data_IF_852990810973
#
_entry.id   IF_852990810973
#
_cell.length_a   1.000
_cell.length_b   1.000
_cell.length_c   1.000
_cell.angle_alpha   90.00
_cell.angle_beta   90.00
_cell.angle_gamma   90.00
#
_symmetry.space_group_name_H-M   'P 1'
#
loop_
_entity.id
_entity.type
_entity.pdbx_description
1 polymer ?
#
# COMPACT_ATOMS: atom_id res chain seq x y z
N UNK A 1 10.39 4.77 3.51
CA UNK A 1 9.22 5.27 2.67
C UNK A 1 7.60 5.18 3.28
N UNK A 2 6.82 5.67 2.22
CA UNK A 2 5.38 5.67 2.90
C UNK A 2 4.75 5.31 1.86
N UNK A 3 4.15 5.16 1.99
CA UNK A 3 3.00 4.33 0.74
C UNK A 3 1.36 4.78 1.71
N UNK A 4 0.94 5.67 1.08
CA UNK A 4 -0.37 6.02 0.92
C UNK A 4 -1.79 5.06 0.82
N UNK A 5 -2.58 4.88 1.68
CA UNK A 5 -3.73 3.85 0.72
C UNK A 5 -5.05 4.95 1.31
N UNK A 6 -5.82 4.66 0.41
CA UNK A 6 -7.06 5.10 0.12
C UNK A 6 -7.90 4.18 0.90
N UNK A 7 -9.46 5.27 1.53
CA UNK A 7 -10.39 4.39 2.29
C UNK A 7 -11.26 5.76 2.10
N UNK A 8 -12.50 5.74 1.28
CA UNK A 8 -13.28 6.48 0.62
C UNK A 8 -14.66 6.65 1.72
N UNK A 9 -14.51 5.85 2.27
CA UNK A 9 -15.61 5.28 3.71
C UNK A 9 -15.80 6.70 4.69
N UNK A 10 -14.67 7.40 4.83
CA UNK A 10 -14.39 8.15 5.60
C UNK A 10 -14.91 9.98 4.87
N UNK A 11 -15.31 9.91 4.07
CA UNK A 11 -15.80 11.04 3.35
C UNK A 11 -17.54 10.81 2.69
N UNK A 12 -18.10 12.22 2.98
CA UNK A 12 -19.43 12.12 2.72
C UNK A 12 -19.80 12.00 1.30
N UNK A 13 -18.79 12.95 0.67
CA UNK A 13 -19.04 12.43 -1.22
C UNK A 13 -17.78 12.39 -1.73
N UNK A 14 -17.67 12.38 -2.90
CA UNK A 14 -16.65 11.94 -3.99
C UNK A 14 -15.75 13.18 -3.85
N UNK A 15 -16.32 14.50 -3.99
CA UNK A 15 -15.51 15.79 -4.13
C UNK A 15 -14.75 16.11 -3.16
N UNK A 16 -14.96 15.59 -1.80
CA UNK A 16 -14.07 16.08 -0.59
C UNK A 16 -13.30 14.68 -0.73
N UNK A 17 -13.97 13.13 -1.26
CA UNK A 17 -12.56 12.21 -1.32
C UNK A 17 -11.13 12.74 -2.63
N UNK A 18 -11.57 13.11 -3.18
CA UNK A 18 -10.40 13.23 -4.54
C UNK A 18 -9.93 14.73 -4.32
N UNK A 19 -10.24 16.04 -2.76
CA UNK A 19 -9.51 16.99 -2.58
C UNK A 19 -8.53 16.06 -1.45
N UNK A 20 -8.74 15.23 -0.56
CA UNK A 20 -7.95 14.60 0.14
C UNK A 20 -6.90 13.97 -0.59
N UNK A 21 -7.46 13.16 -1.67
CA UNK A 21 -6.17 12.27 -2.35
C UNK A 21 -5.39 13.03 -3.49
N UNK A 22 -5.83 14.41 -3.85
CA UNK A 22 -5.21 15.58 -3.83
C UNK A 22 -3.99 16.18 -2.75
N UNK A 23 -4.54 16.33 -1.73
CA UNK A 23 -3.80 16.95 -0.54
C UNK A 23 -2.70 15.88 -0.27
N UNK A 24 -3.21 14.74 0.10
CA UNK A 24 -2.20 13.40 0.29
C UNK A 24 -0.86 13.34 -1.14
N UNK A 25 -1.29 13.00 -2.49
CA UNK A 25 -0.65 13.50 -3.38
C UNK A 25 0.60 14.74 -3.43
N UNK A 26 -0.53 15.66 -3.07
CA UNK A 26 1.00 17.04 -3.21
C UNK A 26 2.15 17.00 -2.19
N UNK A 27 1.58 15.98 -1.32
CA UNK A 27 2.39 15.74 -0.07
C UNK A 27 3.95 14.79 -0.38
N UNK A 28 3.80 13.80 -1.64
CA UNK A 28 4.42 13.19 -2.47
C UNK A 28 4.89 11.95 -1.78
N UNK A 29 4.08 10.67 -1.02
CA UNK A 29 4.36 9.67 -0.52
C UNK A 29 4.68 9.17 -1.59
N UNK A 30 5.64 7.72 -1.43
CA UNK A 30 6.70 7.46 -2.65
C UNK A 30 6.00 6.27 -3.07
N UNK A 31 4.34 6.07 -2.94
CA UNK A 31 3.54 5.78 -3.91
C UNK A 31 2.19 5.59 -2.99
N UNK A 32 0.82 5.78 -4.04
CA UNK A 32 -0.40 5.92 -3.29
C UNK A 32 -1.31 4.56 -3.59
N UNK A 33 -1.67 3.69 -2.93
CA UNK A 33 -2.14 2.52 -3.04
C UNK A 33 -3.93 2.82 -3.06
N UNK A 34 -4.59 2.95 -4.36
CA UNK A 34 -6.60 3.22 -4.42
C UNK A 34 -6.94 1.44 -3.93
N UNK A 35 -7.21 1.57 -2.76
CA UNK A 35 -8.03 0.86 -2.46
C UNK A 35 -8.94 0.65 -1.81
N UNK A 36 -10.26 0.58 -2.99
CA UNK A 36 -11.61 0.39 -2.67
C UNK A 36 -12.52 -0.78 -3.09
N UNK A 37 -12.21 -1.99 -2.63
CA UNK A 37 -12.83 -3.08 -2.99
C UNK A 37 -14.25 -3.58 -3.28
N UNK A 38 -15.08 -2.56 -3.00
CA UNK A 38 -16.37 -2.51 -2.18
C UNK A 38 -17.03 -1.96 -3.78
N UNK A 39 -15.92 -1.49 -4.65
CA UNK A 39 -16.97 -0.71 -5.82
C UNK A 39 -16.81 -2.03 -6.95
N UNK A 40 -18.01 -1.81 -7.48
CA UNK A 40 -17.58 -2.18 -9.24
C UNK A 40 -16.63 -1.95 -9.95
N UNK A 41 -16.36 -2.87 -11.13
CA UNK A 41 -15.62 -2.31 -11.78
C UNK A 41 -15.37 -1.35 -12.51
N UNK A 42 -16.95 -1.10 -13.63
CA UNK A 42 -16.86 0.57 -14.01
C UNK A 42 -16.97 1.57 -13.04
N UNK A 43 -17.26 1.70 -11.64
CA UNK A 43 -17.29 2.92 -10.87
C UNK A 43 -15.63 2.83 -10.52
N UNK A 44 -15.01 1.84 -10.45
CA UNK A 44 -13.65 2.17 -9.70
C UNK A 44 -12.74 2.29 -10.88
N UNK A 45 -13.15 2.39 -12.29
CA UNK A 45 -12.24 2.67 -13.46
C UNK A 45 -12.49 3.77 -13.60
N UNK A 46 -13.11 4.03 -13.53
CA UNK A 46 -13.73 6.28 -13.56
C UNK A 46 -12.70 7.05 -12.26
N UNK A 47 -13.10 6.26 -10.82
CA UNK A 47 -12.33 6.53 -10.04
C UNK A 47 -10.73 6.54 -9.87
N UNK A 48 -10.48 5.46 -10.39
CA UNK A 48 -9.06 5.08 -11.14
C UNK A 48 -8.23 6.29 -12.14
N UNK A 49 -9.16 6.55 -12.70
CA UNK A 49 -8.60 7.46 -13.56
C UNK A 49 -8.67 8.97 -13.50
N UNK A 50 -9.25 9.64 -12.37
CA UNK A 50 -9.57 10.28 -11.64
C UNK A 50 -8.10 10.47 -10.58
N UNK A 51 -7.83 9.59 -9.66
CA UNK A 51 -6.97 9.37 -9.23
C UNK A 51 -5.27 8.85 -9.74
N UNK A 52 -5.44 8.84 -11.06
CA UNK A 52 -4.27 8.16 -11.94
C UNK A 52 -3.82 10.14 -12.36
N UNK A 53 -4.90 10.70 -12.75
CA UNK A 53 -4.52 12.08 -13.17
C UNK A 53 -4.05 13.27 -11.92
N UNK A 54 -4.15 12.85 -10.54
CA UNK A 54 -3.79 13.77 -9.41
C UNK A 54 -2.34 13.11 -9.32
N UNK A 55 -2.47 11.68 -9.25
CA UNK A 55 -0.77 11.00 -9.20
C UNK A 55 0.30 11.69 -9.97
N UNK A 56 -0.40 11.60 -11.14
CA UNK A 56 0.37 12.03 -11.92
C UNK A 56 0.96 13.39 -11.78
N UNK A 57 -0.19 14.22 -11.73
CA UNK A 57 0.05 16.13 -11.42
C UNK A 57 1.35 15.99 -10.44
N UNK A 58 1.30 14.73 -9.70
CA UNK A 58 2.35 15.20 -8.30
C UNK A 58 3.81 14.31 -8.02
N UNK A 59 3.83 13.60 -9.43
CA UNK A 59 5.04 12.59 -9.76
C UNK A 59 4.63 11.67 -8.59
N UNK A 60 3.71 11.53 -8.24
CA UNK A 60 3.39 9.75 -7.26
C UNK A 60 2.88 8.83 -8.23
N UNK A 61 2.91 7.65 -7.63
CA UNK A 61 2.96 6.42 -8.34
C UNK A 61 1.47 5.69 -7.48
N UNK A 62 0.49 5.64 -8.78
CA UNK A 62 -0.30 5.36 -8.52
C UNK A 62 -0.45 3.58 -8.81
N UNK A 63 -0.76 2.79 -7.29
CA UNK A 63 -1.00 1.86 -7.56
C UNK A 63 -2.65 1.15 -7.03
N UNK A 64 -3.12 0.30 -8.21
CA UNK A 64 -4.35 -0.51 -8.18
C UNK A 64 -4.04 -1.62 -6.91
N UNK A 65 -5.54 -1.75 -6.38
CA UNK A 65 -5.62 -2.60 -5.40
C UNK A 65 -6.48 -3.93 -5.93
N UNK A 66 -6.24 -5.12 -6.21
CA UNK A 66 -6.94 -5.98 -6.51
C UNK A 66 -7.47 -5.94 -8.23
N UNK A 67 -8.13 -4.77 -8.71
CA UNK A 67 -8.34 -4.68 -9.92
C UNK A 67 -7.59 -4.93 -10.79
N UNK A 68 -6.74 -5.84 -11.46
CA UNK A 68 -5.57 -5.86 -12.12
C UNK A 68 -5.74 -5.47 -13.69
N UNK A 69 -7.38 -5.60 -14.46
CA UNK A 69 -7.87 -5.64 -15.80
C UNK A 69 -7.64 -4.14 -15.54
N UNK A 70 -8.02 -3.35 -14.82
CA UNK A 70 -8.06 -1.91 -14.93
C UNK A 70 -6.89 -1.34 -14.89
N UNK A 71 -6.04 -1.54 -14.08
CA UNK A 71 -4.56 -1.34 -14.22
C UNK A 71 -3.82 -1.45 -15.45
N UNK A 72 -4.21 -2.45 -15.93
CA UNK A 72 -3.61 -2.65 -17.72
C UNK A 72 -4.59 -1.65 -18.43
N UNK A 73 -5.46 -1.32 -18.55
CA UNK A 73 -6.63 -0.73 -19.18
C UNK A 73 -5.84 0.63 -18.94
N UNK A 74 -5.80 1.11 -17.83
CA UNK A 74 -5.17 2.79 -17.23
C UNK A 74 -4.00 3.05 -18.20
N UNK A 75 -3.11 2.03 -17.81
CA UNK A 75 -1.67 2.45 -18.06
C UNK A 75 -1.09 2.19 -17.24
N UNK A 76 -1.99 1.96 -15.41
CA UNK A 76 -0.96 1.90 -14.53
C UNK A 76 -0.30 0.81 -13.95
N UNK A 77 1.43 1.13 -13.69
CA UNK A 77 1.96 0.64 -13.57
C UNK A 77 2.68 -0.59 -12.23
N UNK A 78 1.77 0.21 -11.79
CA UNK A 78 1.87 -0.65 -9.87
C UNK A 78 0.55 -1.25 -9.47
N UNK A 79 0.50 -2.48 -9.06
CA UNK A 79 -0.23 -3.23 -8.65
C UNK A 79 -0.21 -3.76 -7.00
N UNK A 80 -1.32 -3.77 -6.48
CA UNK A 80 -1.16 -4.37 -5.42
C UNK A 80 -2.32 -5.41 -4.61
N UNK A 81 -1.92 -7.26 -4.52
CA UNK A 81 -2.65 -8.09 -4.33
C UNK A 81 -2.39 -8.91 -2.97
N UNK A 82 -3.85 -9.18 -3.07
CA UNK A 82 -4.06 -10.50 -1.56
C UNK A 82 -3.22 -11.52 -1.95
N UNK A 83 -2.61 -12.66 -1.05
CA UNK A 83 -1.84 -13.69 -1.22
C UNK A 83 -2.69 -14.90 -2.12
N UNK A 84 -3.92 -14.86 -2.06
CA UNK A 84 -4.76 -15.47 -2.65
C UNK A 84 -4.92 -15.08 -4.22
N UNK A 85 -5.19 -13.88 -4.40
CA UNK A 85 -4.63 -13.35 -5.96
C UNK A 85 -4.40 -13.50 -6.43
N UNK A 86 -2.71 -13.08 -5.83
CA UNK A 86 -1.85 -13.62 -6.51
C UNK A 86 -1.16 -15.02 -6.57
N UNK A 87 -1.56 -15.74 -5.33
CA UNK A 87 -1.13 -17.03 -5.78
C UNK A 87 -2.50 -17.44 -7.14
N UNK A 88 -3.37 -17.22 -7.04
CA UNK A 88 -4.45 -17.41 -8.49
C UNK A 88 -3.84 -17.05 -10.03
N UNK A 89 -3.38 -15.69 -9.66
CA UNK A 89 -2.64 -15.46 -11.15
C UNK A 89 -1.29 -16.09 -11.10
N UNK A 90 -0.77 -16.61 -10.47
CA UNK A 90 0.42 -17.51 -10.61
C UNK A 90 0.34 -18.51 -11.05
N UNK A 91 -0.90 -19.72 -10.77
CA UNK A 91 -1.50 -20.86 -11.06
C UNK A 91 -1.59 -20.86 -12.54
N UNK A 92 -2.50 -19.59 -12.91
CA UNK A 92 -3.37 -19.26 -13.74
C UNK A 92 -1.90 -18.90 -14.90
N UNK A 93 -0.81 -19.25 -14.88
CA UNK A 93 0.32 -18.43 -15.47
C UNK A 93 0.58 -17.28 -15.91
N UNK A 94 -0.12 -16.01 -15.54
CA UNK A 94 -0.31 -15.18 -15.97
C UNK A 94 0.77 -13.89 -16.01
N UNK A 95 1.46 -13.64 -17.43
CA UNK A 95 2.30 -12.63 -17.49
C UNK A 95 2.16 -11.05 -16.67
N UNK A 96 3.08 -11.01 -15.92
CA UNK A 96 3.33 -9.99 -14.33
C UNK A 96 4.60 -8.62 -15.66
N UNK A 97 4.51 -8.79 -16.98
CA UNK A 97 5.51 -7.94 -17.58
C UNK A 97 4.64 -6.10 -17.90
N UNK A 98 3.66 -6.51 -17.48
CA UNK A 98 2.30 -4.94 -17.69
C UNK A 98 2.99 -4.44 -16.41
N UNK A 99 3.22 -4.80 -15.66
CA UNK A 99 4.09 -3.78 -13.92
C UNK A 99 4.99 -3.70 -13.89
N UNK A 100 5.60 -2.77 -13.14
CA UNK A 100 6.71 -2.52 -12.46
C UNK A 100 7.16 -2.72 -11.08
N UNK A 101 5.89 -2.59 -10.60
CA UNK A 101 5.63 -2.71 -9.54
C UNK A 101 4.56 -3.75 -8.81
N UNK A 102 4.83 -4.93 -8.43
CA UNK A 102 3.99 -6.06 -7.76
C UNK A 102 4.00 -5.98 -6.45
N UNK A 103 3.21 -5.68 -5.68
CA UNK A 103 3.08 -5.70 -4.28
C UNK A 103 2.29 -7.03 -3.81
N UNK A 104 2.38 -7.32 -2.27
CA UNK A 104 1.71 -8.71 -2.07
C UNK A 104 1.64 -8.15 -0.66
N UNK A 105 0.14 -8.82 -0.15
CA UNK A 105 -0.18 -8.59 1.20
C UNK A 105 0.20 -10.00 1.64
N UNK A 106 1.22 -10.35 3.07
CA UNK A 106 1.55 -11.18 3.33
C UNK A 106 1.35 -11.27 5.37
N UNK A 107 1.21 -12.79 5.35
CA UNK A 107 0.73 -12.87 7.05
C UNK A 107 1.64 -13.76 7.64
N UNK A 108 2.76 -14.78 7.11
CA UNK A 108 3.46 -15.38 7.41
C UNK A 108 4.89 -15.27 6.93
N UNK A 109 6.00 -15.79 7.29
CA UNK A 109 7.55 -15.59 6.65
C UNK A 109 7.37 -16.45 5.35
N UNK A 110 6.35 -17.99 5.33
CA UNK A 110 6.45 -18.41 4.59
C UNK A 110 5.69 -17.82 3.14
N UNK A 111 4.85 -16.99 3.50
CA UNK A 111 3.70 -16.40 2.60
C UNK A 111 4.87 -15.06 1.81
N UNK A 112 5.79 -14.38 2.77
CA UNK A 112 6.79 -13.59 2.62
C UNK A 112 7.67 -14.04 1.64
N UNK A 113 8.10 -15.37 2.04
CA UNK A 113 9.27 -16.08 0.84
C UNK A 113 8.63 -16.82 -0.25
N UNK A 114 7.65 -17.15 -0.61
CA UNK A 114 6.91 -17.64 -1.50
C UNK A 114 6.24 -16.13 -2.62
N UNK A 115 5.86 -15.47 -2.00
CA UNK A 115 6.00 -13.99 -3.14
C UNK A 115 6.98 -13.78 -3.15
N UNK A 116 8.11 -13.79 -2.57
CA UNK A 116 9.57 -13.14 -3.49
C UNK A 116 10.17 -14.24 -4.66
N UNK A 117 9.91 -15.42 -4.08
CA UNK A 117 10.21 -16.23 -5.47
C UNK A 117 9.52 -16.35 -6.09
N UNK A 118 8.22 -16.08 -6.40
CA UNK A 118 7.14 -15.81 -7.37
C UNK A 118 7.08 -14.63 -8.07
N UNK A 119 7.92 -13.21 -7.91
CA UNK A 119 8.51 -12.20 -8.42
C UNK A 119 7.35 -11.05 -8.16
N UNK A 120 7.02 -11.20 -6.74
CA UNK A 120 6.86 -9.71 -6.37
C UNK A 120 7.98 -8.09 -5.75
N UNK A 121 7.80 -7.65 -5.69
CA UNK A 121 8.91 -6.47 -5.76
C UNK A 121 8.84 -5.96 -4.33
N UNK A 122 7.69 -6.10 -3.59
CA UNK A 122 7.52 -5.88 -2.38
C UNK A 122 6.33 -6.29 -1.51
N UNK A 123 6.17 -6.02 -0.23
CA UNK A 123 5.35 -6.80 0.83
C UNK A 123 4.59 -6.11 1.56
N UNK A 124 3.47 -5.81 1.78
CA UNK A 124 2.91 -5.19 3.17
C UNK A 124 2.52 -6.40 3.96
N UNK A 125 3.47 -6.27 5.19
CA UNK A 125 2.81 -6.85 6.76
C UNK A 125 2.25 -6.60 7.39
N UNK A 126 1.57 -7.68 7.96
CA UNK A 126 0.15 -6.59 9.14
C UNK A 126 -0.73 -7.30 9.61
N UNK A 127 -1.80 -6.77 10.61
CA UNK A 127 -1.51 -5.41 10.51
C UNK A 127 -0.34 -5.59 12.15
N UNK A 128 0.24 -4.51 12.74
CA UNK A 128 1.10 -5.09 13.21
C UNK A 128 0.89 -3.83 14.55
N UNK A 129 0.30 -3.10 15.01
CA UNK A 129 -0.42 -2.50 16.21
C UNK A 129 -1.52 -2.49 16.03
N UNK A 130 -2.55 -2.55 16.78
CA UNK A 130 -3.79 -2.04 17.24
C UNK A 130 -4.12 -1.09 16.29
N UNK A 131 -5.59 -1.44 15.51
CA UNK A 131 -6.08 -0.15 14.77
C UNK A 131 -7.75 -0.76 14.70
N UNK A 132 -8.84 0.42 14.51
CA UNK A 132 -9.62 0.05 14.48
C UNK A 132 -10.46 -0.19 12.60
N UNK A 133 -9.61 -0.43 12.05
CA UNK A 133 -9.89 -1.22 10.61
C UNK A 133 -9.80 -2.81 10.91
N UNK A 134 -9.21 -3.29 12.35
CA UNK A 134 -9.45 -4.83 12.46
C UNK A 134 -9.47 -5.08 13.75
N UNK A 135 -11.00 -4.36 14.03
CA UNK A 135 -11.78 -4.41 15.84
C UNK A 135 -11.54 -5.60 15.90
N UNK A 136 -11.18 -6.46 16.62
CA UNK A 136 -11.29 -7.44 17.66
C UNK A 136 -10.00 -8.68 17.31
N UNK A 137 -9.30 -8.19 16.31
CA UNK A 137 -8.38 -9.04 15.90
C UNK A 137 -6.83 -8.45 16.88
N UNK A 138 -6.44 -9.25 17.45
CA UNK A 138 -4.49 -9.07 18.36
C UNK A 138 -3.60 -8.49 17.50
N UNK A 139 -3.15 -7.52 17.81
CA UNK A 139 -2.08 -7.15 16.82
C UNK A 139 -0.98 -8.09 16.82
N UNK A 140 -0.29 -8.06 15.64
CA UNK A 140 0.91 -9.48 15.41
C UNK A 140 2.13 -8.54 15.49
N UNK A 141 2.62 -7.48 15.61
CA UNK A 141 3.75 -7.12 16.96
C UNK A 141 4.72 -6.81 16.45
N UNK A 142 5.52 -6.29 16.43
CA UNK A 142 7.15 -6.15 15.95
C UNK A 142 7.86 -7.33 15.95
N UNK A 143 7.97 -8.95 16.60
CA UNK A 143 8.53 -9.72 16.34
C UNK A 143 8.11 -10.41 14.94
N UNK A 144 6.79 -10.54 14.77
CA UNK A 144 6.26 -10.86 13.61
C UNK A 144 6.84 -10.11 12.34
N UNK A 145 6.88 -9.05 12.26
CA UNK A 145 7.27 -7.93 11.53
C UNK A 145 8.69 -8.11 11.04
N UNK A 146 9.75 -8.53 12.73
CA UNK A 146 10.74 -8.53 12.49
C UNK A 146 11.53 -10.34 11.45
N UNK A 147 10.44 -11.40 11.65
CA UNK A 147 10.41 -12.32 11.10
C UNK A 147 10.23 -12.57 9.86
N UNK A 148 9.44 -11.60 9.18
CA UNK A 148 9.11 -11.25 8.08
C UNK A 148 10.53 -10.67 7.39
N UNK A 149 11.03 -9.72 7.86
CA UNK A 149 12.08 -8.87 7.34
C UNK A 149 13.04 -9.60 7.33
N UNK A 150 13.44 -10.68 7.96
CA UNK A 150 14.82 -11.41 8.33
C UNK A 150 14.38 -12.40 7.14
N UNK A 151 12.91 -12.82 6.41
CA UNK A 151 12.79 -13.89 5.98
C UNK A 151 13.16 -13.59 3.89
N UNK A 152 13.26 -12.41 4.06
CA UNK A 152 13.32 -12.18 2.30
C UNK A 152 14.18 -11.09 2.62
N UNK A 153 14.24 -10.50 0.60
CA UNK A 153 15.68 -9.36 0.54
C UNK A 153 14.95 -8.12 -0.43
N UNK A 154 13.47 -8.37 -0.61
CA UNK A 154 12.25 -7.51 -1.07
C UNK A 154 12.43 -6.32 -0.17
N UNK A 155 11.65 -5.17 -0.65
CA UNK A 155 11.05 -3.78 0.60
C UNK A 155 10.07 -5.13 1.09
N UNK A 156 10.17 -4.96 2.91
CA UNK A 156 8.69 -4.41 3.39
C UNK A 156 8.04 -3.59 4.04
N UNK A 157 6.95 -3.24 3.74
CA UNK A 157 6.37 -1.89 4.44
C UNK A 157 5.40 -2.43 5.61
N UNK A 158 5.39 -2.14 6.53
CA UNK A 158 4.02 -2.37 7.71
C UNK A 158 3.11 -1.82 7.72
N UNK A 159 1.77 -1.73 7.99
CA UNK A 159 0.67 -1.54 8.18
C UNK A 159 -0.02 -2.09 9.21
N UNK A 160 -0.88 -0.76 9.51
CA UNK A 160 -1.75 -0.62 10.94
C UNK A 160 -1.87 -0.52 11.95
N UNK A 161 -2.14 0.48 12.69
CA UNK A 161 -2.27 1.27 13.83
C UNK A 161 -0.83 2.18 13.47
N UNK A 162 -0.19 2.73 11.83
CA UNK A 162 0.98 3.43 12.17
C UNK A 162 0.69 4.83 12.44
N UNK A 163 1.63 5.56 13.32
CA UNK A 163 1.84 6.81 13.45
C UNK A 163 3.26 7.13 13.61
N UNK A 164 3.89 7.80 13.66
CA UNK A 164 4.90 8.46 13.39
C UNK A 164 6.13 7.72 14.55
N UNK A 165 5.61 7.67 15.86
CA UNK A 165 6.36 6.53 16.54
C UNK A 165 6.32 5.24 16.21
N UNK A 166 5.01 4.50 15.65
CA UNK A 166 4.76 3.12 15.36
C UNK A 166 5.18 2.99 14.28
N UNK A 167 5.57 4.04 13.22
CA UNK A 167 6.50 3.99 12.42
C UNK A 167 8.00 4.31 12.31
N UNK A 168 8.30 4.52 12.83
CA UNK A 168 10.47 4.25 13.80
C UNK A 168 10.10 2.91 14.42
N UNK A 169 9.02 2.68 14.94
CA UNK A 169 9.54 1.15 15.85
C UNK A 169 9.35 0.07 14.65
N UNK A 170 8.79 0.01 13.38
CA UNK A 170 8.26 -0.33 12.68
C UNK A 170 9.84 -0.40 11.64
N UNK A 171 10.07 0.85 11.77
CA UNK A 171 11.45 0.53 10.87
C UNK A 171 12.65 0.17 11.20
N UNK A 172 12.82 0.13 12.80
CA UNK A 172 13.86 -0.14 13.50
C UNK A 172 13.88 -2.12 13.67
N UNK A 173 12.36 -2.82 13.52
CA UNK A 173 12.41 -3.87 13.22
C UNK A 173 12.40 -4.33 12.09
N UNK A 174 13.15 -3.54 11.12
CA UNK A 174 13.61 -4.13 9.67
C UNK A 174 12.63 -3.72 8.65
N UNK A 175 11.31 -2.58 8.63
CA UNK A 175 10.57 -2.30 7.71
C UNK A 175 11.19 -1.48 6.92
N UNK A 176 11.26 -1.42 5.42
CA UNK A 176 12.07 -0.12 4.47
C UNK A 176 11.21 0.84 4.21
N UNK A 177 9.71 0.60 5.21
CA UNK A 177 8.77 1.67 5.25
C UNK A 177 7.74 1.36 6.03
N UNK A 178 7.01 2.38 5.71
CA UNK A 178 5.30 2.04 6.35
C UNK A 178 4.09 2.52 5.39
N UNK A 179 3.26 1.48 5.55
CA UNK A 179 1.94 2.18 4.44
C UNK A 179 0.69 3.02 6.08
N UNK A 180 0.53 4.17 5.72
CA UNK A 180 -0.85 4.72 6.34
C UNK A 180 -2.15 4.62 5.46
N UNK A 181 -3.16 4.54 6.37
CA UNK A 181 -4.52 4.65 5.68
C UNK A 181 -5.26 5.80 6.40
N UNK A 182 -5.62 5.84 7.77
CA UNK A 182 -6.57 6.18 8.60
C UNK A 182 -5.97 7.99 8.69
N UNK A 183 -4.35 7.90 9.29
CA UNK A 183 -3.82 8.72 9.76
C UNK A 183 -3.60 9.74 8.62
N UNK A 184 -3.63 9.14 7.50
CA UNK A 184 -3.37 10.36 6.25
C UNK A 184 -4.79 10.82 5.31
N UNK A 185 -5.82 9.66 5.37
CA UNK A 185 -6.89 9.78 5.06
C UNK A 185 -7.78 10.97 5.87
N UNK A 186 -7.38 11.46 7.17
CA UNK A 186 -8.31 12.07 7.74
C UNK A 186 -7.32 13.40 8.08
N UNK A 187 -6.00 13.51 7.58
CA UNK A 187 -5.12 14.66 8.24
C UNK A 187 -5.30 15.92 6.99
N UNK A 188 -5.62 17.25 8.03
CA UNK A 188 -5.67 18.10 7.45
C UNK A 188 -4.56 18.72 6.85
N UNK A 189 -2.96 17.86 7.49
CA UNK A 189 -1.60 18.02 6.87
C UNK A 189 -1.08 17.09 6.90
N UNK A 190 -1.45 16.39 5.37
CA UNK A 190 -0.30 15.12 5.18
C UNK A 190 1.02 15.22 5.20
N UNK A 191 1.46 16.41 4.38
CA UNK A 191 2.61 17.03 4.71
C UNK A 191 3.92 16.53 6.06
N UNK A 192 3.06 16.67 6.61
CA UNK A 192 3.65 16.50 8.49
C UNK A 192 3.83 15.41 8.72
N UNK A 193 3.09 13.89 8.40
CA UNK A 193 2.98 12.62 8.60
C UNK A 193 3.75 12.31 7.00
N UNK A 194 4.02 12.48 6.51
CA UNK A 194 5.23 12.16 5.34
C UNK A 194 6.22 12.28 5.83
N UNK A 195 6.81 13.57 6.21
CA UNK A 195 8.24 14.14 6.03
C UNK A 195 8.97 13.29 7.24
N UNK A 196 8.33 12.93 8.07
CA UNK A 196 9.25 11.60 9.07
C UNK A 196 9.99 10.82 8.31
N UNK A 197 9.28 10.19 7.30
CA UNK A 197 9.56 9.09 6.66
C UNK A 197 10.64 9.11 4.85
N UNK A 198 10.50 10.83 4.54
CA UNK A 198 11.04 11.10 3.19
C UNK A 198 12.28 10.84 3.26
N UNK A 199 12.91 10.31 2.46
CA UNK A 199 14.32 10.59 2.07
C UNK A 199 15.35 9.44 3.10
N UNK A 200 14.60 8.47 3.81
CA UNK A 200 15.49 7.32 4.77
C UNK A 200 15.54 6.34 3.98
N UNK A 201 16.39 6.35 2.65
CA UNK A 201 16.47 4.98 1.53
C UNK A 201 17.65 5.18 1.90
N UNK A 202 18.01 3.91 2.86
CA UNK A 202 19.92 3.71 2.08
C UNK A 202 19.87 3.14 0.66
N UNK A 203 20.22 2.89 0.33
CA UNK A 203 20.85 2.56 -1.14
C UNK A 203 21.56 1.44 -0.10
N UNK A 204 20.86 0.30 -0.46
CA UNK A 204 21.53 -1.31 -0.60
C UNK A 204 22.26 -1.59 -1.79
#
# INVERSE_FOLDING_TARGET
>A
MIYAISNRTFFSDQKEYLAQIESVAAARPDGFILREKDLNPEIYKELAGKCKAICDRYHVPLIVNTFWQISLELGIKGIHLSMSDFKKMKDEAMDFSGWNRVGVSVHSPEEAIFAQNAGADYLIAGHIFLTDCKKGLPARGLGFLSDICSSVTIPVFAIGGMNEEHGHLAVQAGASGVCMMSELMKSRNPKKLIEPFAGKIKAV
#
